data_IF_432209620163
#
_entry.id   IF_432209620163
#
_cell.length_a   1.000
_cell.length_b   1.000
_cell.length_c   1.000
_cell.angle_alpha   90.00
_cell.angle_beta   90.00
_cell.angle_gamma   90.00
#
_symmetry.space_group_name_H-M   'P 1'
#
loop_
_entity.id
_entity.type
_entity.pdbx_description
1 polymer ?
#
# COMPACT_ATOMS: atom_id res chain seq x y z
N UNK A 1 -46.83 -65.85 -20.06
CA UNK A 1 -47.12 -64.38 -19.16
C UNK A 1 -46.73 -63.33 -19.73
N UNK A 2 -47.11 -62.15 -20.70
CA UNK A 2 -46.58 -61.47 -21.46
C UNK A 2 -46.35 -60.37 -19.56
N UNK A 3 -45.77 -59.51 -19.99
CA UNK A 3 -45.44 -57.78 -19.39
C UNK A 3 -43.81 -57.40 -19.71
N UNK A 4 -45.08 -56.37 -20.89
CA UNK A 4 -43.80 -55.68 -21.38
C UNK A 4 -43.45 -54.11 -20.62
N UNK A 5 -42.15 -53.44 -20.37
CA UNK A 5 -42.12 -52.24 -20.06
C UNK A 5 -41.25 -51.60 -20.81
N UNK A 6 -42.01 -50.72 -21.17
CA UNK A 6 -41.54 -49.08 -22.09
C UNK A 6 -41.47 -48.55 -21.36
N UNK A 7 -39.92 -48.37 -20.93
CA UNK A 7 -38.86 -47.06 -20.70
C UNK A 7 -38.72 -45.69 -21.27
N UNK A 8 -40.01 -45.00 -21.72
CA UNK A 8 -39.72 -43.60 -22.82
C UNK A 8 -38.32 -42.83 -21.99
N UNK A 9 -37.14 -42.73 -23.11
CA UNK A 9 -36.01 -41.97 -22.32
C UNK A 9 -36.72 -40.72 -23.05
N UNK A 10 -36.88 -39.37 -22.27
CA UNK A 10 -37.20 -38.34 -22.56
C UNK A 10 -35.86 -37.88 -22.47
N UNK A 11 -35.54 -37.26 -24.00
CA UNK A 11 -33.95 -36.71 -24.32
C UNK A 11 -34.94 -34.67 -23.51
N UNK A 12 -33.91 -34.20 -22.93
CA UNK A 12 -33.79 -33.21 -22.00
C UNK A 12 -33.82 -32.23 -23.32
N UNK A 13 -33.42 -31.84 -23.97
CA UNK A 13 -32.79 -30.51 -25.13
C UNK A 13 -32.31 -29.26 -23.99
N UNK A 14 -31.43 -29.02 -23.70
CA UNK A 14 -30.90 -27.91 -22.84
C UNK A 14 -30.70 -27.02 -23.87
N UNK A 15 -31.79 -26.00 -24.27
CA UNK A 15 -31.58 -24.97 -25.23
C UNK A 15 -30.24 -23.96 -24.16
N UNK A 16 -29.03 -23.96 -24.87
CA UNK A 16 -28.04 -23.16 -24.05
C UNK A 16 -28.43 -21.85 -24.75
N UNK A 17 -29.14 -20.98 -24.40
CA UNK A 17 -29.01 -19.27 -24.62
C UNK A 17 -27.84 -18.85 -24.52
N UNK A 18 -27.34 -18.83 -25.77
CA UNK A 18 -25.52 -18.19 -25.66
C UNK A 18 -26.08 -16.50 -25.32
N UNK A 19 -26.13 -16.05 -24.43
CA UNK A 19 -26.02 -14.62 -23.85
C UNK A 19 -24.50 -13.94 -24.52
N UNK A 20 -24.85 -14.03 -26.07
CA UNK A 20 -23.88 -12.93 -26.70
C UNK A 20 -23.31 -11.88 -25.09
N UNK A 21 -22.06 -11.47 -24.63
CA UNK A 21 -21.92 -11.03 -23.56
C UNK A 21 -21.10 -9.64 -25.01
N UNK A 22 -21.85 -8.93 -25.58
CA UNK A 22 -21.30 -7.79 -26.06
C UNK A 22 -20.47 -7.25 -25.74
N UNK A 23 -18.80 -7.52 -26.00
CA UNK A 23 -17.38 -7.32 -25.44
C UNK A 23 -17.98 -5.20 -26.00
N UNK A 24 -18.41 -4.97 -24.41
CA UNK A 24 -18.33 -3.30 -24.42
C UNK A 24 -16.51 -3.47 -23.89
N UNK A 25 -15.91 -2.52 -25.31
CA UNK A 25 -14.71 -2.07 -24.86
C UNK A 25 -14.62 -1.05 -23.76
N UNK A 26 -14.47 -1.90 -22.69
CA UNK A 26 -14.04 -0.86 -21.55
C UNK A 26 -12.71 0.13 -21.94
N UNK A 27 -13.19 1.35 -22.14
CA UNK A 27 -12.37 2.45 -22.54
C UNK A 27 -11.38 2.61 -21.36
N UNK A 28 -10.06 2.53 -21.37
CA UNK A 28 -9.30 2.55 -20.08
C UNK A 28 -9.83 3.77 -19.37
N UNK A 29 -9.87 3.98 -18.02
CA UNK A 29 -10.56 4.53 -16.77
C UNK A 29 -9.18 5.36 -16.84
N UNK A 30 -9.76 7.00 -17.45
CA UNK A 30 -8.62 8.24 -17.23
C UNK A 30 -8.83 9.16 -16.40
N UNK A 31 -7.92 9.63 -16.02
CA UNK A 31 -7.77 10.50 -14.34
C UNK A 31 -7.52 11.62 -14.70
N UNK A 32 -8.54 12.95 -13.91
CA UNK A 32 -7.90 14.03 -13.45
C UNK A 32 -6.75 14.05 -12.46
N UNK A 33 -5.94 15.23 -12.71
CA UNK A 33 -4.61 15.30 -11.33
C UNK A 33 -4.97 16.31 -10.45
N UNK A 34 -4.43 16.46 -9.50
CA UNK A 34 -4.77 17.19 -8.49
C UNK A 34 -3.34 17.05 -7.71
N UNK A 35 -2.56 18.33 -7.89
CA UNK A 35 -1.27 18.17 -6.62
C UNK A 35 -2.09 18.72 -5.27
N UNK A 36 -1.47 18.24 -4.42
CA UNK A 36 -1.94 18.48 -3.01
C UNK A 36 -0.73 19.74 -2.02
N UNK A 37 -0.16 20.37 -2.73
CA UNK A 37 0.82 21.19 -2.69
C UNK A 37 1.77 20.94 -1.51
N UNK A 38 2.61 21.36 -1.13
CA UNK A 38 3.29 21.69 0.51
C UNK A 38 3.15 23.05 1.25
N UNK A 39 3.37 22.86 2.86
CA UNK A 39 3.53 23.83 3.30
C UNK A 39 4.27 24.93 2.92
N UNK A 40 4.27 26.22 3.66
CA UNK A 40 4.73 27.39 3.06
C UNK A 40 5.99 27.45 3.20
N UNK A 41 7.27 27.70 2.20
CA UNK A 41 8.77 27.70 2.51
C UNK A 41 9.54 25.59 2.11
N UNK A 42 8.30 24.87 2.22
CA UNK A 42 8.45 23.48 1.57
C UNK A 42 8.09 23.56 -0.26
N UNK A 43 9.02 22.58 -0.75
CA UNK A 43 8.79 22.46 -1.88
C UNK A 43 8.76 20.95 -2.56
N UNK A 44 8.76 19.80 -1.45
CA UNK A 44 8.63 18.45 -1.37
C UNK A 44 7.00 18.25 -0.41
N UNK A 45 6.51 16.97 -1.38
CA UNK A 45 5.67 16.71 -0.46
C UNK A 45 5.49 14.71 -0.43
N UNK A 46 5.44 14.19 0.51
CA UNK A 46 5.33 12.54 0.19
C UNK A 46 3.63 12.10 0.54
N UNK A 47 3.09 11.65 -0.17
CA UNK A 47 2.00 10.92 -0.12
C UNK A 47 1.69 10.01 1.47
N UNK A 48 1.28 9.51 2.14
CA UNK A 48 1.18 8.08 3.01
C UNK A 48 -0.13 7.70 2.90
N UNK A 49 -1.51 8.35 3.00
CA UNK A 49 -2.94 7.61 3.65
C UNK A 49 -4.12 8.60 2.85
N UNK A 50 -5.15 7.82 1.89
CA UNK A 50 -6.52 8.41 1.48
C UNK A 50 -7.46 8.36 2.46
N UNK A 51 -8.61 8.64 2.68
CA UNK A 51 -9.65 8.25 3.42
C UNK A 51 -10.72 8.70 1.99
N UNK A 52 -12.01 7.76 2.57
CA UNK A 52 -13.41 7.97 1.83
C UNK A 52 -13.65 9.29 1.86
N UNK A 53 -13.35 10.06 2.72
CA UNK A 53 -13.75 11.34 2.35
C UNK A 53 -12.93 12.52 1.31
N UNK A 54 -11.71 11.83 0.81
CA UNK A 54 -10.99 12.90 0.25
C UNK A 54 -9.92 13.62 1.15
N UNK A 55 -9.91 13.27 2.11
CA UNK A 55 -8.19 13.97 2.93
C UNK A 55 -7.58 13.16 2.70
N UNK A 56 -5.95 13.23 2.63
CA UNK A 56 -4.93 12.92 2.72
C UNK A 56 -4.40 12.91 3.84
N UNK A 57 -3.30 12.33 4.14
CA UNK A 57 -2.25 12.31 5.06
C UNK A 57 -0.75 11.90 4.53
N UNK A 58 0.21 12.95 4.64
CA UNK A 58 1.59 12.79 4.10
C UNK A 58 3.07 13.67 4.78
N UNK A 59 3.64 13.97 4.30
CA UNK A 59 4.31 14.98 4.94
C UNK A 59 5.45 15.51 4.30
N UNK A 60 4.96 17.12 4.18
CA UNK A 60 5.88 18.17 4.10
C UNK A 60 6.86 18.41 4.22
N UNK A 61 7.96 18.59 3.20
CA UNK A 61 9.59 18.75 3.58
C UNK A 61 10.37 20.36 2.86
N UNK A 62 11.43 20.07 3.24
CA UNK A 62 12.07 20.70 2.92
C UNK A 62 13.94 19.73 3.02
N UNK A 63 15.12 20.94 2.37
CA UNK A 63 15.93 20.11 3.02
C UNK A 63 16.20 19.70 4.41
N UNK A 64 16.14 20.46 5.18
CA UNK A 64 15.96 20.26 6.95
C UNK A 64 15.02 19.82 7.78
N UNK A 65 13.98 19.73 7.14
CA UNK A 65 12.71 19.40 7.46
C UNK A 65 12.30 18.50 7.09
N UNK A 66 10.88 17.79 8.01
CA UNK A 66 9.79 16.88 7.43
C UNK A 66 8.88 16.63 8.47
N UNK A 67 7.43 17.92 8.20
CA UNK A 67 6.10 17.43 8.89
C UNK A 67 5.12 17.00 8.15
N UNK A 68 4.50 15.99 9.24
CA UNK A 68 3.08 15.45 8.78
C UNK A 68 2.26 16.29 8.28
N UNK A 69 1.63 16.01 7.46
CA UNK A 69 0.51 16.82 7.13
C UNK A 69 -0.69 16.19 6.56
N UNK A 70 -1.85 16.87 7.22
CA UNK A 70 -3.52 16.54 6.90
C UNK A 70 -4.01 17.15 5.50
N UNK A 71 -4.04 16.98 4.22
CA UNK A 71 -4.79 17.54 3.13
C UNK A 71 -5.98 17.37 3.25
N UNK A 72 -7.43 18.72 3.62
CA UNK A 72 -8.19 18.63 3.29
C UNK A 72 -8.84 19.76 3.25
N UNK A 73 -10.08 19.93 2.18
CA UNK A 73 -10.38 20.94 1.59
C UNK A 73 -9.90 21.65 0.78
N UNK A 74 -8.52 21.03 0.28
CA UNK A 74 -7.86 22.34 -0.90
C UNK A 74 -6.60 22.88 0.24
N UNK A 75 -6.86 22.70 1.40
CA UNK A 75 -5.33 23.31 2.46
C UNK A 75 -4.66 21.98 2.49
N UNK A 76 -3.08 22.58 3.02
CA UNK A 76 -2.14 21.58 3.57
C UNK A 76 -2.16 22.23 5.09
N UNK A 77 -2.22 21.26 5.98
CA UNK A 77 -2.28 21.62 7.71
C UNK A 77 -1.62 21.09 8.05
N UNK A 78 -0.27 21.46 8.70
CA UNK A 78 0.59 20.91 9.45
C UNK A 78 0.01 20.18 10.89
N UNK A 79 -0.06 19.33 11.13
CA UNK A 79 -0.18 18.35 12.68
C UNK A 79 0.89 18.12 13.34
N UNK A 80 2.15 18.73 13.47
CA UNK A 80 2.99 19.24 14.19
C UNK A 80 4.07 17.79 14.25
N UNK A 81 4.21 18.21 15.83
CA UNK A 81 5.77 17.19 16.38
C UNK A 81 5.18 17.18 17.72
N UNK A 82 6.18 15.89 18.45
CA UNK A 82 5.97 15.48 19.49
C UNK A 82 7.39 16.62 20.77
N UNK A 83 8.08 16.50 19.84
CA UNK A 83 9.03 17.24 20.92
C UNK A 83 9.74 18.31 19.93
N UNK A 84 11.03 18.60 20.06
CA UNK A 84 11.73 19.68 19.64
C UNK A 84 12.28 19.22 18.11
N UNK A 85 12.12 18.03 17.50
CA UNK A 85 12.77 18.30 16.33
C UNK A 85 11.96 18.45 15.32
N UNK A 86 12.08 18.76 13.99
CA UNK A 86 10.99 19.06 12.91
C UNK A 86 10.99 17.94 11.93
N UNK A 87 10.26 16.38 12.86
CA UNK A 87 10.77 15.26 11.85
C UNK A 87 9.13 14.60 12.15
N UNK A 88 8.66 14.91 11.83
CA UNK A 88 7.24 13.92 12.02
C UNK A 88 6.71 13.24 10.64
N UNK A 89 6.69 12.18 10.33
CA UNK A 89 5.93 11.42 9.40
C UNK A 89 4.85 11.17 9.71
N UNK A 90 3.80 10.79 8.67
CA UNK A 90 2.52 10.57 8.86
C UNK A 90 2.31 9.21 7.59
N UNK A 91 1.50 8.16 7.84
CA UNK A 91 1.57 6.82 7.47
C UNK A 91 0.01 6.55 7.24
N UNK A 92 -0.66 6.99 8.01
CA UNK A 92 -2.00 6.73 7.63
C UNK A 92 -3.20 7.63 8.33
N UNK A 93 -4.18 7.47 7.30
CA UNK A 93 -5.33 8.30 8.02
C UNK A 93 -6.78 7.44 7.75
N UNK A 94 -7.95 7.63 9.16
CA UNK A 94 -8.50 6.85 8.67
C UNK A 94 -10.10 8.10 8.37
N UNK A 95 -11.15 7.17 8.54
CA UNK A 95 -12.50 7.81 8.06
C UNK A 95 -12.69 9.07 8.92
N UNK A 96 -12.34 9.22 9.86
CA UNK A 96 -12.34 10.34 10.93
C UNK A 96 -11.16 11.40 11.00
N UNK A 97 -10.57 11.66 9.54
CA UNK A 97 -9.15 12.46 9.81
C UNK A 97 -8.26 11.93 10.86
N UNK A 98 -8.32 11.09 11.57
CA UNK A 98 -7.56 10.58 12.48
C UNK A 98 -6.19 10.31 11.68
N UNK A 99 -4.72 11.13 12.05
CA UNK A 99 -3.24 10.61 11.43
C UNK A 99 -2.27 9.73 12.00
N UNK A 100 -2.19 8.84 12.02
CA UNK A 100 -1.35 7.86 12.63
C UNK A 100 0.31 8.51 11.64
N UNK A 101 1.36 7.99 12.74
CA UNK A 101 2.49 7.86 11.84
C UNK A 101 3.82 7.82 13.43
N UNK A 102 4.78 8.40 12.78
CA UNK A 102 6.21 8.29 13.69
C UNK A 102 6.76 10.06 13.72
N UNK A 103 7.06 9.89 14.86
CA UNK A 103 8.02 11.62 15.30
C UNK A 103 9.43 11.42 16.02
N UNK A 104 10.28 11.74 15.51
CA UNK A 104 11.81 11.65 16.30
C UNK A 104 11.71 12.56 17.03
N UNK A 105 11.74 11.82 18.44
CA UNK A 105 12.07 12.40 19.57
C UNK A 105 13.48 13.28 19.91
N UNK A 106 13.61 14.20 20.92
CA UNK A 106 14.97 14.55 21.06
C UNK A 106 16.27 13.97 21.55
N UNK A 107 15.96 12.54 21.68
CA UNK A 107 16.83 11.27 21.68
C UNK A 107 17.25 10.76 20.51
N UNK A 108 16.72 11.02 18.95
CA UNK A 108 16.61 10.22 17.92
C UNK A 108 15.72 8.87 18.25
N UNK A 109 15.16 8.61 18.35
CA UNK A 109 14.15 7.61 19.16
C UNK A 109 12.96 8.28 18.08
N UNK A 110 12.61 7.10 17.62
CA UNK A 110 11.03 7.31 17.04
C UNK A 110 10.12 6.78 17.63
N UNK A 111 8.80 7.83 17.99
CA UNK A 111 7.84 7.40 18.47
C UNK A 111 6.57 7.39 17.95
N UNK A 112 5.79 6.60 17.70
CA UNK A 112 4.36 6.09 17.19
C UNK A 112 3.73 7.39 17.65
N UNK A 113 2.50 8.19 16.72
CA UNK A 113 1.53 9.38 17.38
C UNK A 113 0.23 9.11 16.72
N UNK A 114 -0.74 9.41 17.36
CA UNK A 114 -1.57 9.51 16.67
C UNK A 114 -2.07 10.78 16.56
N UNK A 115 -2.66 11.69 15.97
CA UNK A 115 -2.70 12.79 15.76
C UNK A 115 -4.58 13.09 15.47
N UNK A 116 -5.32 13.52 16.63
CA UNK A 116 -6.82 13.47 16.18
C UNK A 116 -7.41 14.83 17.17
N UNK A 117 -8.12 15.51 16.67
CA UNK A 117 -8.93 16.43 16.70
C UNK A 117 -8.01 17.66 17.44
N UNK A 118 -7.53 18.39 16.64
CA UNK A 118 -5.91 19.13 16.76
C UNK A 118 -4.82 18.86 17.74
N UNK A 119 -4.56 17.78 18.01
CA UNK A 119 -3.57 17.63 18.76
C UNK A 119 -2.62 16.16 18.28
N UNK A 120 -1.61 16.01 18.61
CA UNK A 120 -1.02 15.19 18.02
C UNK A 120 -0.46 14.64 19.69
N UNK A 121 -0.39 13.00 19.87
CA UNK A 121 -0.25 12.36 21.27
C UNK A 121 0.76 11.47 20.60
N UNK A 122 1.71 10.88 21.90
CA UNK A 122 2.68 9.98 21.68
C UNK A 122 2.30 8.56 22.02
N UNK A 123 2.19 7.66 21.49
CA UNK A 123 1.45 6.47 22.07
C UNK A 123 2.64 4.96 22.00
N UNK A 124 3.60 5.41 21.81
CA UNK A 124 4.76 4.73 21.98
C UNK A 124 4.67 4.18 23.50
N UNK A 125 4.95 2.53 23.63
CA UNK A 125 5.08 1.82 24.42
C UNK A 125 6.51 1.24 24.80
N UNK A 126 6.47 2.25 25.42
CA UNK A 126 8.51 2.07 25.58
C UNK A 126 8.86 0.81 27.02
N UNK A 127 7.94 0.49 27.53
CA UNK A 127 7.62 -0.34 28.23
C UNK A 127 7.39 -1.83 27.47
N UNK A 128 7.46 -2.15 25.93
CA UNK A 128 7.49 -3.00 25.05
C UNK A 128 8.38 -2.98 24.09
N UNK A 129 8.67 -1.69 23.67
CA UNK A 129 9.72 -1.02 22.68
C UNK A 129 10.58 -0.28 23.26
N UNK A 130 11.58 -0.82 24.17
CA UNK A 130 12.92 0.55 24.02
C UNK A 130 13.19 1.44 23.27
N UNK A 131 13.48 0.64 22.22
CA UNK A 131 14.29 1.43 21.26
C UNK A 131 13.42 2.22 20.22
N UNK A 132 12.03 2.18 20.25
CA UNK A 132 11.34 2.94 19.47
C UNK A 132 10.19 2.27 19.02
N UNK A 133 9.47 3.01 18.52
CA UNK A 133 7.93 2.88 17.37
C UNK A 133 8.07 3.03 16.39
N UNK A 134 6.80 2.70 15.25
CA UNK A 134 5.67 3.26 14.41
C UNK A 134 4.91 2.83 13.85
N UNK A 135 3.50 3.53 14.01
CA UNK A 135 2.39 3.16 13.51
C UNK A 135 2.43 3.26 12.05
N UNK A 136 1.62 2.32 11.86
CA UNK A 136 1.65 2.24 9.93
C UNK A 136 0.17 2.39 9.30
N UNK A 137 -1.01 1.55 10.77
CA UNK A 137 -1.98 1.64 9.54
C UNK A 137 -3.11 1.98 11.17
N UNK A 138 -4.69 2.60 10.74
CA UNK A 138 -5.31 3.05 11.52
C UNK A 138 -6.30 2.93 10.81
N UNK A 139 -8.05 2.33 12.15
CA UNK A 139 -9.61 1.71 11.46
C UNK A 139 -10.09 2.74 12.03
N UNK A 140 -11.44 2.66 11.76
CA UNK A 140 -12.79 3.75 12.28
C UNK A 140 -13.36 3.59 13.52
N UNK A 141 -12.59 2.57 14.10
CA UNK A 141 -12.75 1.60 15.47
C UNK A 141 -11.48 2.19 16.28
N UNK A 142 -10.34 3.57 16.15
CA UNK A 142 -9.29 3.78 16.88
C UNK A 142 -8.64 2.62 17.18
N UNK A 143 -8.98 1.51 16.27
CA UNK A 143 -7.56 0.74 16.73
C UNK A 143 -6.11 0.85 15.43
N UNK A 144 -4.64 0.88 15.94
CA UNK A 144 -3.88 1.41 15.30
C UNK A 144 -2.69 0.05 15.11
N UNK A 145 -2.48 0.14 14.50
CA UNK A 145 -1.07 -0.88 14.00
C UNK A 145 0.08 -0.63 13.30
N UNK A 146 1.17 -1.17 14.02
CA UNK A 146 1.96 -0.74 13.41
C UNK A 146 3.16 -1.86 14.15
N UNK A 147 4.91 -1.31 14.28
CA UNK A 147 5.73 -2.47 14.56
C UNK A 147 6.61 -1.24 15.73
N UNK A 148 7.38 -1.95 16.92
CA UNK A 148 8.53 -1.38 17.14
C UNK A 148 9.43 -2.20 17.35
N UNK A 149 10.92 -1.82 18.08
CA UNK A 149 12.02 -2.39 18.23
C UNK A 149 12.41 -2.56 19.50
N UNK A 150 12.47 -3.80 19.41
CA UNK A 150 12.75 -4.69 20.95
C UNK A 150 14.29 -4.44 21.24
N UNK A 151 14.89 -4.74 20.39
CA UNK A 151 16.60 -4.48 20.28
C UNK A 151 16.72 -4.35 19.08
N UNK A 152 17.97 -4.04 18.70
CA UNK A 152 18.91 -3.25 17.68
C UNK A 152 18.58 -4.33 16.58
N UNK A 153 17.91 -5.64 16.03
CA UNK A 153 17.74 -6.69 15.30
C UNK A 153 15.98 -7.02 15.24
N UNK A 154 15.82 -6.67 16.20
CA UNK A 154 14.19 -7.49 16.60
C UNK A 154 13.33 -6.50 16.09
N UNK A 155 12.44 -6.36 15.52
CA UNK A 155 11.02 -5.89 15.17
C UNK A 155 9.88 -6.36 15.66
N UNK A 156 9.28 -6.15 16.50
CA UNK A 156 7.54 -7.16 16.53
C UNK A 156 6.07 -6.24 15.92
N UNK A 157 5.70 -6.61 15.39
CA UNK A 157 4.03 -6.01 15.27
C UNK A 157 3.10 -5.31 16.79
N UNK A 158 2.59 -4.77 16.55
CA UNK A 158 1.74 -4.20 17.57
C UNK A 158 0.01 -4.30 17.59
N UNK A 159 -0.40 -4.16 18.23
CA UNK A 159 -2.15 -3.33 18.24
C UNK A 159 -2.06 -2.85 19.42
N UNK A 160 -2.46 -1.28 19.51
CA UNK A 160 -2.98 -0.46 20.12
C UNK A 160 -4.20 0.14 20.06
N UNK A 161 -4.73 -0.02 20.99
CA UNK A 161 -6.56 -0.01 21.15
C UNK A 161 -6.91 0.68 22.74
N UNK A 162 -7.85 1.65 22.42
CA UNK A 162 -8.09 1.63 23.81
C UNK A 162 -7.02 2.26 25.13
N UNK A 163 -5.77 2.91 24.72
CA UNK A 163 -4.93 3.16 25.69
C UNK A 163 -3.60 2.02 25.76
N UNK A 164 -3.83 0.91 25.72
CA UNK A 164 -3.12 -0.13 25.64
C UNK A 164 -2.64 -0.79 24.28
N UNK A 165 -1.31 -1.30 24.35
CA UNK A 165 -0.55 -2.05 23.48
C UNK A 165 -0.38 -3.26 23.75
N UNK A 166 -0.46 -3.90 22.63
CA UNK A 166 -0.58 -6.01 22.60
C UNK A 166 0.70 -5.65 21.30
N UNK A 167 1.59 -6.86 22.15
CA UNK A 167 2.76 -7.53 20.81
C UNK A 167 1.93 -8.44 20.11
N UNK A 168 2.03 -8.60 19.23
CA UNK A 168 0.89 -9.52 18.64
C UNK A 168 1.75 -11.00 17.64
N UNK A 169 3.56 -10.98 18.48
CA UNK A 169 4.00 -12.27 17.77
C UNK A 169 4.74 -12.28 16.80
N UNK A 170 5.11 -13.41 16.81
CA UNK A 170 5.89 -13.64 15.26
C UNK A 170 5.09 -14.96 14.74
N UNK A 171 5.86 -15.74 13.32
CA UNK A 171 5.17 -16.27 13.01
C UNK A 171 6.85 -17.53 13.41
N UNK A 172 7.55 -17.32 14.64
CA UNK A 172 8.23 -18.44 14.98
C UNK A 172 9.75 -17.89 14.63
N UNK A 173 9.98 -16.68 14.30
CA UNK A 173 10.93 -15.79 13.76
C UNK A 173 11.47 -14.93 14.57
N UNK A 174 11.96 -13.92 14.97
CA UNK A 174 12.09 -12.75 15.32
C UNK A 174 11.84 -11.43 15.07
N UNK A 175 11.18 -11.43 13.69
CA UNK A 175 10.98 -10.28 13.72
C UNK A 175 9.03 -10.35 12.70
N UNK A 176 8.46 -9.14 13.10
CA UNK A 176 7.24 -9.12 12.63
C UNK A 176 6.74 -7.48 12.45
N UNK A 177 6.09 -7.11 11.35
CA UNK A 177 5.37 -5.63 11.17
C UNK A 177 3.93 -5.73 10.76
N UNK A 178 2.98 -4.92 11.29
CA UNK A 178 1.89 -5.01 11.11
C UNK A 178 1.67 -3.69 10.40
N UNK A 179 1.29 -3.88 9.00
CA UNK A 179 1.77 -2.90 7.93
C UNK A 179 -0.16 -2.16 7.69
N UNK A 180 -1.03 -2.66 7.72
CA UNK A 180 -2.27 -2.29 7.39
C UNK A 180 -3.81 -3.41 8.64
N UNK A 181 -4.63 -2.71 8.85
CA UNK A 181 -5.76 -3.04 9.53
C UNK A 181 -6.94 -2.51 8.96
N UNK A 182 -8.25 -3.28 8.84
CA UNK A 182 -9.41 -2.93 8.51
C UNK A 182 -10.31 -2.98 9.41
N UNK A 183 -11.66 -2.35 9.59
CA UNK A 183 -12.91 -2.00 10.32
C UNK A 183 -13.18 -3.14 10.64
N UNK A 184 -12.97 -4.42 10.48
CA UNK A 184 -12.81 -5.97 10.89
C UNK A 184 -12.16 -6.16 12.04
N UNK A 185 -11.55 -5.15 12.21
CA UNK A 185 -10.07 -5.46 13.32
C UNK A 185 -9.07 -6.55 12.52
N UNK A 186 -9.38 -6.89 11.62
CA UNK A 186 -7.93 -7.96 10.55
C UNK A 186 -7.09 -7.08 10.31
N UNK A 187 -5.89 -7.20 11.24
CA UNK A 187 -4.44 -6.96 10.75
C UNK A 187 -3.56 -7.73 9.68
N UNK A 188 -2.62 -7.19 8.90
CA UNK A 188 -1.85 -7.66 7.66
C UNK A 188 -0.63 -7.19 7.69
N UNK A 189 0.79 -8.52 7.85
CA UNK A 189 1.82 -7.54 7.35
C UNK A 189 2.67 -8.53 7.21
N UNK A 190 3.98 -8.90 7.14
CA UNK A 190 4.92 -9.77 7.33
C UNK A 190 5.58 -9.91 8.75
N UNK A 191 5.62 -11.74 8.64
CA UNK A 191 6.79 -11.57 9.83
C UNK A 191 7.53 -12.75 9.70
N UNK A 192 8.92 -12.94 10.35
CA UNK A 192 9.82 -14.25 9.69
C UNK A 192 9.16 -15.43 10.47
N UNK A 193 9.45 -16.45 9.96
CA UNK A 193 9.16 -17.99 9.97
C UNK A 193 9.89 -18.44 11.01
N UNK A 194 9.77 -19.61 11.88
CA UNK A 194 11.09 -20.26 12.37
C UNK A 194 12.23 -20.87 11.54
N UNK A 195 11.73 -21.02 10.05
CA UNK A 195 13.05 -21.25 9.24
C UNK A 195 14.02 -19.80 8.12
N UNK A 196 13.09 -18.70 9.25
CA UNK A 196 14.01 -17.91 8.79
C UNK A 196 13.27 -16.48 7.39
N UNK A 197 12.48 -17.51 6.87
CA UNK A 197 11.71 -17.18 5.40
C UNK A 197 10.51 -16.11 6.08
N UNK A 198 10.44 -14.51 4.67
CA UNK A 198 9.68 -13.84 5.16
C UNK A 198 8.16 -13.81 4.37
N UNK A 199 7.40 -14.01 5.44
CA UNK A 199 5.89 -14.81 5.07
C UNK A 199 4.64 -13.29 5.43
N UNK A 200 3.57 -13.18 4.61
CA UNK A 200 2.64 -12.14 5.17
C UNK A 200 1.92 -12.95 5.75
N UNK A 201 1.13 -12.77 7.00
CA UNK A 201 0.30 -13.09 8.17
C UNK A 201 -0.93 -12.06 7.90
N UNK A 202 -2.09 -12.46 8.41
CA UNK A 202 -3.26 -12.03 8.79
C UNK A 202 -3.64 -12.16 10.54
N UNK A 203 -3.44 -11.33 11.42
CA UNK A 203 -3.80 -11.30 12.81
C UNK A 203 -5.46 -11.33 12.71
N UNK A 204 -5.75 -12.25 13.43
CA UNK A 204 -7.71 -11.84 13.26
C UNK A 204 -7.97 -12.42 14.81
N UNK A 205 -8.92 -12.43 15.68
CA UNK A 205 -9.64 -12.76 16.96
C UNK A 205 -8.25 -13.25 17.63
N UNK A 206 -7.26 -12.80 18.03
CA UNK A 206 -6.13 -13.31 18.95
C UNK A 206 -4.92 -14.22 18.51
N UNK A 207 -5.34 -14.25 16.87
CA UNK A 207 -4.43 -15.44 16.49
C UNK A 207 -3.72 -14.91 14.97
N UNK A 208 -2.70 -14.89 14.87
CA UNK A 208 -1.85 -14.84 13.49
C UNK A 208 -1.56 -15.84 13.15
N UNK A 209 -1.56 -15.99 11.64
CA UNK A 209 -1.86 -16.80 10.83
C UNK A 209 -1.16 -16.57 9.98
N UNK A 210 -0.18 -17.70 9.14
CA UNK A 210 0.60 -17.60 8.47
C UNK A 210 -0.19 -17.88 6.73
N UNK A 211 -0.02 -16.59 6.17
CA UNK A 211 -0.61 -16.37 5.24
C UNK A 211 -0.07 -17.47 3.64
N UNK A 212 1.60 -18.20 4.30
CA UNK A 212 2.15 -18.68 3.22
C UNK A 212 2.85 -17.96 1.67
N UNK A 213 3.10 -19.02 0.88
CA UNK A 213 3.36 -17.88 -0.50
C UNK A 213 3.17 -19.04 -1.75
N UNK A 214 2.92 -18.83 -2.78
CA UNK A 214 3.22 -19.67 -3.63
C UNK A 214 3.82 -20.64 -3.78
N UNK A 215 3.82 -21.99 -4.58
CA UNK A 215 4.81 -22.72 -4.86
C UNK A 215 6.01 -21.88 -5.58
N UNK A 216 7.44 -21.95 -5.67
CA UNK A 216 8.32 -21.43 -6.29
C UNK A 216 8.70 -20.13 -5.69
N UNK A 217 7.72 -19.24 -5.17
CA UNK A 217 8.25 -17.88 -4.94
C UNK A 217 9.40 -17.78 -3.04
N UNK A 218 9.41 -17.10 -3.40
CA UNK A 218 11.08 -16.74 -2.16
C UNK A 218 10.76 -16.44 -0.83
N UNK A 219 9.42 -15.97 -0.68
CA UNK A 219 8.75 -14.77 0.19
C UNK A 219 7.22 -14.51 -0.13
N UNK A 220 6.98 -13.52 0.81
CA UNK A 220 5.64 -12.94 0.64
C UNK A 220 4.95 -12.01 1.60
N UNK A 221 4.94 -10.89 1.45
CA UNK A 221 4.43 -9.84 2.48
C UNK A 221 2.71 -9.03 1.87
N UNK A 222 1.97 -8.61 3.08
CA UNK A 222 1.00 -8.15 2.96
C UNK A 222 0.91 -6.79 3.20
N UNK A 223 0.42 -5.85 2.28
CA UNK A 223 0.71 -4.49 2.33
C UNK A 223 -0.73 -3.50 2.46
N UNK A 224 -1.80 -4.17 1.99
CA UNK A 224 -3.11 -3.84 2.12
C UNK A 224 -4.08 -4.70 2.18
N UNK A 225 -5.54 -4.43 2.93
CA UNK A 225 -6.49 -5.35 3.48
C UNK A 225 -7.78 -4.61 3.46
N UNK A 226 -8.74 -4.80 2.41
CA UNK A 226 -10.07 -4.03 2.01
C UNK A 226 -11.23 -4.95 3.03
N UNK A 227 -12.14 -4.29 3.50
CA UNK A 227 -12.82 -4.84 4.08
C UNK A 227 -13.87 -6.35 3.81
N UNK A 228 -13.91 -6.59 3.01
CA UNK A 228 -14.25 -8.08 2.36
C UNK A 228 -13.02 -9.12 2.71
N UNK A 229 -11.80 -8.89 3.74
CA UNK A 229 -10.66 -9.70 3.63
C UNK A 229 -9.44 -10.17 2.44
N UNK A 230 -9.84 -9.17 1.37
CA UNK A 230 -8.95 -9.30 0.40
C UNK A 230 -7.74 -8.42 0.51
N UNK A 231 -6.56 -9.36 0.74
CA UNK A 231 -5.39 -8.48 0.59
C UNK A 231 -4.03 -8.45 -0.40
N UNK A 232 -3.53 -7.16 -0.25
CA UNK A 232 -2.83 -7.16 -1.53
C UNK A 232 -1.37 -7.12 -1.30
N UNK A 233 0.05 -6.99 -1.80
CA UNK A 233 0.96 -6.78 -1.18
C UNK A 233 1.91 -7.60 -2.49
N UNK A 234 2.82 -8.00 -2.07
CA UNK A 234 4.06 -8.88 -3.16
C UNK A 234 4.67 -10.13 -2.31
N UNK A 235 4.81 -11.08 -3.35
CA UNK A 235 5.73 -12.37 -3.78
C UNK A 235 6.52 -12.20 -4.21
N UNK A 236 8.04 -12.73 -3.72
CA UNK A 236 9.16 -13.40 -4.02
C UNK A 236 9.42 -14.26 -5.78
N UNK A 237 9.39 -13.96 -6.84
CA UNK A 237 9.51 -15.06 -8.13
C UNK A 237 11.00 -14.36 -8.63
N UNK A 238 11.16 -15.37 -8.73
CA UNK A 238 12.74 -15.41 -9.60
C UNK A 238 13.72 -14.03 -9.13
N UNK A 239 13.72 -13.94 -8.11
CA UNK A 239 14.44 -12.89 -7.72
C UNK A 239 13.66 -11.63 -7.90
N UNK A 240 12.59 -11.39 -8.46
CA UNK A 240 11.80 -10.66 -8.60
C UNK A 240 10.73 -10.06 -7.57
N UNK A 241 10.34 -8.96 -7.45
CA UNK A 241 8.81 -8.62 -6.31
C UNK A 241 7.48 -9.03 -7.28
N UNK A 242 6.96 -9.39 -7.08
CA UNK A 242 5.32 -9.11 -8.02
C UNK A 242 4.66 -9.19 -7.12
N UNK A 243 3.33 -7.93 -7.81
CA UNK A 243 2.39 -8.03 -7.22
C UNK A 243 1.63 -8.69 -6.76
N UNK A 244 0.75 -8.84 -5.47
CA UNK A 244 0.21 -10.27 -5.97
C UNK A 244 -1.60 -10.05 -4.83
N UNK A 245 -2.10 -10.84 -4.72
CA UNK A 245 -3.62 -10.56 -4.16
C UNK A 245 -3.59 -11.67 -3.76
N UNK A 246 -4.55 -11.69 -2.34
CA UNK A 246 -4.51 -13.21 -1.48
C UNK A 246 -6.19 -12.96 -1.31
N UNK A 247 -6.91 -14.23 -1.78
CA UNK A 247 -8.55 -13.98 -1.30
C UNK A 247 -8.59 -15.49 -1.83
N UNK A 248 -9.28 -16.06 -0.56
CA UNK A 248 -10.34 -16.98 -0.58
C UNK A 248 -8.70 -17.76 -0.54
N UNK A 249 -8.03 -17.71 0.53
CA UNK A 249 -6.74 -18.45 0.65
C UNK A 249 -6.24 -18.64 -0.09
N UNK A 250 -6.14 -18.43 -1.22
CA UNK A 250 -4.69 -18.37 -2.49
C UNK A 250 -4.22 -17.22 -2.86
N UNK A 251 -3.27 -17.57 -2.95
CA UNK A 251 -2.49 -16.47 -3.69
C UNK A 251 -2.22 -16.18 -4.96
N UNK A 252 -2.92 -14.79 -5.90
CA UNK A 252 -2.67 -14.78 -7.33
C UNK A 252 -1.69 -14.20 -7.57
N UNK A 253 -0.77 -14.33 -8.44
CA UNK A 253 0.26 -13.26 -8.80
C UNK A 253 -0.28 -12.68 -9.82
N UNK A 254 0.25 -10.91 -9.87
CA UNK A 254 -0.79 -10.06 -11.04
C UNK A 254 0.59 -9.70 -11.75
N UNK A 255 1.69 -10.32 -11.36
CA UNK A 255 2.84 -10.21 -12.35
C UNK A 255 3.22 -8.69 -11.95
N UNK A 256 4.00 -7.98 -13.18
CA UNK A 256 4.40 -6.67 -13.24
C UNK A 256 4.00 -6.12 -14.40
N UNK A 257 4.42 -4.76 -13.83
CA UNK A 257 3.85 -3.54 -15.62
C UNK A 257 4.83 -4.45 -16.50
N UNK A 258 4.58 -4.09 -17.69
CA UNK A 258 5.39 -4.74 -19.08
C UNK A 258 6.58 -3.83 -18.96
N UNK A 259 7.51 -4.86 -19.07
CA UNK A 259 9.49 -4.12 -18.87
C UNK A 259 9.80 -3.42 -17.47
N UNK A 260 8.79 -3.61 -16.41
CA UNK A 260 9.23 -3.70 -15.27
C UNK A 260 9.77 -4.99 -14.66
N UNK A 261 11.20 -5.15 -14.95
CA UNK A 261 11.71 -6.43 -14.46
C UNK A 261 12.57 -6.17 -12.84
N UNK A 262 12.66 -5.14 -12.64
CA UNK A 262 12.89 -5.27 -10.88
C UNK A 262 12.08 -5.15 -10.26
N UNK A 263 11.03 -5.92 -10.59
CA UNK A 263 9.31 -5.82 -9.39
C UNK A 263 8.20 -4.71 -10.00
N UNK A 264 7.72 -5.19 -8.87
CA UNK A 264 5.92 -4.65 -9.24
C UNK A 264 5.61 -5.18 -7.14
N UNK A 265 5.10 -4.28 -6.60
CA UNK A 265 4.51 -3.93 -5.10
C UNK A 265 2.96 -3.54 -5.54
N UNK A 266 1.88 -4.30 -5.23
CA UNK A 266 0.88 -3.80 -5.13
C UNK A 266 0.80 -3.28 -3.74
N UNK A 267 -0.03 -2.07 -3.44
CA UNK A 267 0.15 -0.76 -2.06
C UNK A 267 -1.06 -0.79 -1.61
N UNK A 268 -2.32 -0.68 -2.44
CA UNK A 268 -3.64 -0.39 -1.83
C UNK A 268 -5.08 -1.18 -2.71
N UNK A 269 -5.79 -1.35 -1.99
CA UNK A 269 -6.81 -2.22 -2.58
C UNK A 269 -8.41 -1.88 -1.43
N UNK A 270 -9.45 -1.05 -2.20
CA UNK A 270 -10.04 -0.60 -2.27
C UNK A 270 -11.66 -2.00 -1.94
N UNK A 271 -12.84 -1.20 -1.61
CA UNK A 271 -14.13 -2.53 -1.35
C UNK A 271 -13.97 -3.08 -2.18
N UNK A 272 -14.49 -2.20 -3.45
CA UNK A 272 -14.66 -2.63 -5.23
C UNK A 272 -13.40 -3.61 -5.65
N UNK A 273 -12.21 -3.65 -4.66
CA UNK A 273 -11.42 -5.21 -5.25
C UNK A 273 -10.05 -4.13 -6.45
N UNK A 274 -10.27 -2.56 -6.75
CA UNK A 274 -9.39 -2.00 -7.32
C UNK A 274 -7.84 -1.77 -6.32
N UNK A 275 -7.21 -2.17 -7.28
CA UNK A 275 -6.19 -2.51 -6.75
C UNK A 275 -4.52 -1.50 -7.43
N UNK A 276 -4.15 -0.88 -6.68
CA UNK A 276 -2.80 0.15 -7.30
C UNK A 276 -1.49 -0.09 -6.60
N UNK A 277 -0.26 0.78 -7.27
CA UNK A 277 1.20 -0.26 -6.44
C UNK A 277 2.15 1.12 -7.74
N UNK A 278 3.02 0.43 -7.25
CA UNK A 278 4.41 0.66 -8.02
C UNK A 278 4.66 -0.63 -8.62
N UNK A 279 5.76 0.01 -9.75
CA UNK A 279 6.87 -0.62 -10.36
C UNK A 279 7.76 -0.27 -10.82
N UNK A 280 9.26 -0.69 -10.96
CA UNK A 280 10.20 -0.44 -10.89
C UNK A 280 11.11 -0.83 -12.36
N UNK A 281 11.22 0.09 -12.96
CA UNK A 281 12.16 -0.31 -14.27
C UNK A 281 13.69 -0.52 -13.90
N UNK A 282 14.23 -1.19 -14.84
CA UNK A 282 15.83 -1.28 -14.71
C UNK A 282 16.33 -0.14 -15.65
N UNK A 283 17.70 0.50 -15.49
CA UNK A 283 18.32 1.11 -16.11
C UNK A 283 18.15 0.89 -18.02
N UNK A 284 17.95 1.54 -18.49
CA UNK A 284 17.87 1.58 -19.82
C UNK A 284 19.87 1.95 -20.52
N UNK A 285 20.18 1.18 -21.55
CA UNK A 285 21.66 2.03 -22.05
C UNK A 285 20.80 2.52 -23.35
N UNK A 286 21.65 3.82 -23.15
CA UNK A 286 21.05 4.99 -24.33
C UNK A 286 22.32 5.18 -25.40
N UNK A 287 23.31 4.66 -24.81
CA UNK A 287 24.88 4.75 -25.72
C UNK A 287 25.50 4.23 -25.06
N UNK A 288 26.44 2.84 -25.83
CA UNK A 288 27.43 2.33 -25.92
C UNK A 288 29.06 3.48 -25.31
N UNK A 289 29.78 2.44 -24.57
CA UNK A 289 30.70 3.17 -24.24
C UNK A 289 31.66 2.96 -25.48
N UNK A 290 32.18 4.12 -25.86
CA UNK A 290 33.17 4.56 -27.12
C UNK A 290 35.03 4.96 -26.74
N UNK A 291 35.82 5.25 -27.46
CA UNK A 291 36.95 5.68 -26.86
C UNK A 291 36.94 7.17 -26.46
N UNK A 292 37.25 7.40 -24.85
CA UNK A 292 37.40 8.84 -24.67
C UNK A 292 35.45 8.89 -24.09
N UNK A 293 34.58 8.26 -24.31
CA UNK A 293 33.22 8.43 -23.79
C UNK A 293 32.73 7.38 -22.82
N UNK A 294 31.87 7.69 -21.68
CA UNK A 294 31.33 6.48 -21.18
C UNK A 294 30.06 6.00 -21.47
N UNK A 295 29.62 4.63 -21.13
CA UNK A 295 28.01 4.43 -21.47
C UNK A 295 27.44 5.41 -20.66
N UNK A 296 26.08 5.93 -21.55
CA UNK A 296 25.36 6.80 -21.26
C UNK A 296 23.83 5.86 -20.93
N UNK A 297 23.05 5.99 -19.57
CA UNK A 297 22.02 5.02 -19.21
C UNK A 297 21.09 6.29 -18.55
N UNK A 298 19.88 5.89 -19.02
CA UNK A 298 18.56 6.49 -18.13
C UNK A 298 18.78 5.49 -16.92
N UNK A 299 18.57 6.12 -15.98
CA UNK A 299 18.88 5.73 -14.46
C UNK A 299 17.41 4.97 -14.86
N UNK A 300 17.52 3.79 -13.51
CA UNK A 300 16.23 2.79 -13.01
C UNK A 300 15.04 3.82 -12.32
N UNK A 301 13.79 3.89 -12.98
CA UNK A 301 12.51 4.60 -12.82
C UNK A 301 11.32 3.89 -12.20
N UNK A 302 10.79 4.39 -11.44
CA UNK A 302 9.39 3.63 -11.17
C UNK A 302 8.15 4.34 -11.48
N UNK A 303 7.12 3.93 -11.99
CA UNK A 303 5.52 4.21 -11.74
C UNK A 303 4.95 3.77 -11.21
N UNK A 304 3.53 4.45 -10.81
CA UNK A 304 2.42 3.90 -9.93
C UNK A 304 1.09 2.86 -11.47
N UNK A 305 0.77 2.13 -10.81
CA UNK A 305 0.13 1.64 -11.43
C UNK A 305 -1.35 1.07 -11.15
N UNK A 306 -2.58 0.93 -11.80
CA UNK A 306 -4.09 0.23 -11.49
C UNK A 306 -3.86 -1.03 -12.39
N UNK A 307 -4.29 -1.84 -11.32
CA UNK A 307 -4.84 -2.95 -12.06
C UNK A 307 -6.04 -2.67 -13.15
N UNK A 308 -6.73 -2.86 -14.34
CA UNK A 308 -7.32 -2.90 -15.36
C UNK A 308 -7.23 -4.06 -16.21
N UNK A 309 -8.46 -5.39 -16.08
CA UNK A 309 -8.78 -6.06 -16.55
C UNK A 309 -7.98 -7.54 -16.27
N UNK A 310 -7.25 -7.41 -15.14
CA UNK A 310 -6.35 -8.28 -15.08
C UNK A 310 -5.11 -8.10 -15.04
N UNK A 311 -5.09 -6.76 -15.69
CA UNK A 311 -3.88 -6.40 -15.97
C UNK A 311 -3.02 -5.21 -15.08
N UNK A 312 -1.78 -4.80 -15.19
CA UNK A 312 -0.82 -3.65 -14.75
C UNK A 312 -0.63 -2.85 -15.53
N UNK A 313 -1.85 -1.74 -15.35
CA UNK A 313 -1.45 -0.33 -16.09
C UNK A 313 -0.75 0.85 -15.42
N UNK A 314 0.08 1.21 -16.35
CA UNK A 314 1.05 2.58 -15.92
C UNK A 314 -0.03 3.78 -15.89
N UNK A 315 -0.08 4.28 -14.99
CA UNK A 315 -0.84 5.66 -14.61
C UNK A 315 -0.78 6.74 -15.36
N UNK A 316 0.87 6.93 -15.67
CA UNK A 316 1.02 7.72 -17.17
C UNK A 316 0.03 7.99 -18.14
N UNK A 317 0.37 6.45 -18.19
CA UNK A 317 -0.56 6.42 -19.79
C UNK A 317 -2.20 7.01 -19.31
N UNK A 318 -2.82 7.44 -18.37
CA UNK A 318 -4.04 7.20 -18.34
C UNK A 318 -4.56 9.02 -17.65
N UNK A 319 -3.35 9.79 -17.99
CA UNK A 319 -3.61 10.85 -17.46
C UNK A 319 -2.77 11.72 -18.87
N UNK A 320 -3.32 13.25 -18.87
CA UNK A 320 -2.96 14.33 -20.01
C UNK A 320 -1.41 14.09 -19.82
N UNK A 321 -0.90 14.24 -21.08
CA UNK A 321 0.14 14.16 -21.59
C UNK A 321 0.89 15.64 -20.82
N UNK A 322 0.30 16.64 -20.66
CA UNK A 322 0.68 18.03 -20.80
C UNK A 322 0.36 17.87 -19.34
N UNK A 323 0.19 16.86 -18.48
CA UNK A 323 -0.16 17.53 -17.09
C UNK A 323 1.17 18.13 -16.27
N UNK A 324 2.56 18.02 -16.32
CA UNK A 324 3.62 18.28 -15.85
C UNK A 324 4.49 17.69 -14.95
N UNK A 325 3.57 16.31 -14.62
CA UNK A 325 3.94 15.60 -13.74
C UNK A 325 4.03 14.04 -14.28
N UNK A 326 5.34 13.05 -13.62
CA UNK A 326 5.57 12.03 -13.56
C UNK A 326 4.85 11.54 -12.77
N UNK A 327 4.23 9.89 -12.50
CA UNK A 327 3.90 9.52 -11.53
C UNK A 327 4.72 8.44 -11.53
N UNK A 328 4.92 8.21 -10.49
CA UNK A 328 6.53 7.02 -9.73
C UNK A 328 5.93 5.99 -9.33
N UNK A 329 4.66 6.39 -8.27
CA UNK A 329 4.11 5.10 -7.42
C UNK A 329 2.67 5.66 -7.23
N UNK A 330 1.65 4.72 -6.68
CA UNK A 330 0.33 4.66 -6.31
C UNK A 330 1.02 4.25 -4.57
N UNK A 331 0.12 4.87 -3.97
CA UNK A 331 0.66 4.91 -2.38
C UNK A 331 -0.73 4.12 -1.65
N UNK A 332 -2.21 4.23 -2.38
CA UNK A 332 -3.69 4.17 -1.83
C UNK A 332 -4.45 4.19 -3.07
N UNK A 333 -5.34 3.31 -2.77
CA UNK A 333 -6.85 4.09 -3.58
C UNK A 333 -8.31 4.03 -2.75
N UNK A 334 -9.14 5.10 -2.83
CA UNK A 334 -10.52 4.92 -1.58
C UNK A 334 -11.37 4.04 -2.40
N UNK A 335 -12.45 4.13 -1.88
CA UNK A 335 -13.65 3.63 -1.98
C UNK A 335 -14.48 4.37 -3.35
N UNK A 336 -14.04 5.69 -3.41
CA UNK A 336 -14.23 6.70 -4.66
C UNK A 336 -13.45 6.44 -6.07
N UNK A 337 -12.68 5.81 -6.12
CA UNK A 337 -11.68 4.80 -6.89
C UNK A 337 -10.47 6.33 -7.14
N UNK A 338 -10.48 7.10 -6.09
CA UNK A 338 -9.58 8.21 -5.92
C UNK A 338 -8.39 7.62 -5.78
N UNK A 339 -6.87 7.79 -6.64
CA UNK A 339 -5.65 7.41 -6.31
C UNK A 339 -4.62 8.23 -5.58
N UNK A 340 -4.30 7.44 -4.84
CA UNK A 340 -2.85 8.64 -3.98
C UNK A 340 -1.79 8.74 -4.39
N UNK A 341 -0.81 9.15 -5.25
CA UNK A 341 -0.12 8.75 -5.62
C UNK A 341 1.42 10.07 -5.45
N UNK A 342 2.87 9.26 -5.38
CA UNK A 342 3.85 10.20 -5.46
C UNK A 342 3.97 10.15 -6.68
N UNK A 343 4.70 11.45 -7.47
CA UNK A 343 4.48 11.99 -8.44
C UNK A 343 5.99 13.05 -8.38
N UNK A 344 6.69 13.47 -9.42
CA UNK A 344 7.68 14.65 -9.92
C UNK A 344 7.71 15.09 -10.68
N UNK A 345 7.65 16.42 -10.44
CA UNK A 345 7.90 17.43 -11.34
C UNK A 345 9.09 17.67 -12.61
N UNK A 346 8.97 18.50 -13.78
CA UNK A 346 9.75 18.64 -14.66
C UNK A 346 11.30 18.73 -14.06
N UNK A 347 11.01 19.69 -12.56
CA UNK A 347 12.16 20.26 -11.45
C UNK A 347 13.26 19.08 -11.02
N UNK A 348 12.22 17.41 -11.26
CA UNK A 348 12.66 16.41 -9.81
C UNK A 348 12.26 16.71 -8.61
N UNK A 349 11.09 17.67 -7.78
CA UNK A 349 10.48 17.99 -6.62
C UNK A 349 9.45 16.59 -6.94
N UNK A 350 9.55 16.09 -5.64
CA UNK A 350 8.19 14.69 -5.26
C UNK A 350 7.42 15.77 -4.89
N UNK A 351 5.97 15.19 -5.31
CA UNK A 351 4.64 15.51 -5.22
C UNK A 351 3.78 14.80 -4.73
N UNK A 352 3.03 14.65 -3.62
CA UNK A 352 1.76 14.19 -3.51
C UNK A 352 0.90 14.47 -4.23
N UNK A 353 0.06 13.35 -4.95
CA UNK A 353 -0.90 13.79 -5.73
C UNK A 353 -2.14 13.14 -5.52
N UNK A 354 -3.50 13.20 -6.13
CA UNK A 354 -4.48 12.93 -6.58
C UNK A 354 -5.15 12.68 -7.93
N UNK A 355 -5.16 11.59 -8.06
CA UNK A 355 -5.69 11.04 -9.49
C UNK A 355 -7.73 10.92 -9.24
N UNK A 356 -8.27 11.50 -9.84
CA UNK A 356 -9.67 11.65 -9.46
C UNK A 356 -10.30 10.82 -11.15
N UNK A 357 -11.22 9.41 -10.95
CA UNK A 357 -12.14 9.62 -12.06
C UNK A 357 -12.65 10.42 -13.34
N UNK A 358 -12.52 10.08 -14.21
CA UNK A 358 -13.09 11.07 -14.87
C UNK A 358 -15.20 10.32 -15.59
#
# INVERSE_FOLDING_TARGET
MKLGKNMKLRLMVLFATGLMAGAMSSQAQSYNLTDLGALPGDNISYPAGLNSQGQAAGTSANATSGIATLYSDGKVISIGTLGATDLSFAQAINGSGQVVGYDYTSSDVSHAFLYSNGRMTDIHPASLFPNGSSAQGINNSDQIVGYGWINGADDHAFLYSGGRTVDLGTLGGNESMALAINDAGQIVGHSTTASGVVHAFLYSNGHMTDLGMPSGAAGSSALAINRTGQIVGLIGINGSSHAALYSGGVWTDLGTVAGATLGAVATGINDAGEIVGQATFPKVLIRPASPGKRALYKPSFRVGFVVQNGALVDLNTLISTNSGYAITGAVGINDLGEILCSATTASSASRAIVLTPK
#
